data_IF_906973152104
#
_entry.id   IF_906973152104
#
_cell.length_a   1.000
_cell.length_b   1.000
_cell.length_c   1.000
_cell.angle_alpha   90.00
_cell.angle_beta   90.00
_cell.angle_gamma   90.00
#
_symmetry.space_group_name_H-M   'P 1'
#
loop_
_entity.id
_entity.type
_entity.pdbx_description
1 polymer ?
#
# COMPACT_ATOMS: atom_id res chain seq x y z
N UNK A 1 22.55 27.85 -9.05
CA UNK A 1 23.48 28.05 -8.60
C UNK A 1 24.25 26.42 -7.77
N UNK A 2 25.41 26.39 -8.20
CA UNK A 2 25.60 25.61 -6.91
C UNK A 2 26.17 26.31 -5.50
N UNK A 3 25.49 25.39 -4.54
CA UNK A 3 24.98 25.75 -3.05
C UNK A 3 26.45 25.08 -2.77
N UNK A 4 27.24 26.57 -2.02
CA UNK A 4 28.86 25.54 -1.24
C UNK A 4 28.04 26.06 0.54
N UNK A 5 28.60 25.05 1.24
CA UNK A 5 28.46 25.00 2.30
C UNK A 5 29.43 25.63 3.18
N UNK A 6 30.86 25.83 2.27
CA UNK A 6 31.93 25.62 3.38
C UNK A 6 31.93 26.79 4.31
N UNK A 7 32.37 26.76 5.37
CA UNK A 7 31.98 28.04 6.68
C UNK A 7 30.79 27.98 7.18
N UNK A 8 29.69 27.83 6.62
CA UNK A 8 28.43 27.57 7.33
C UNK A 8 28.60 27.12 9.18
N UNK A 9 27.51 27.29 10.01
CA UNK A 9 27.74 26.28 10.91
C UNK A 9 26.32 25.43 10.70
N UNK A 10 26.13 24.42 11.61
CA UNK A 10 25.21 23.63 11.13
C UNK A 10 23.53 24.40 11.46
N UNK A 11 23.20 24.87 12.03
CA UNK A 11 22.36 26.28 11.88
C UNK A 11 21.98 26.59 11.14
N UNK A 12 22.83 27.62 10.35
CA UNK A 12 22.90 27.97 9.34
C UNK A 12 23.05 27.70 7.69
N UNK A 13 23.55 25.73 8.11
CA UNK A 13 23.06 24.97 6.71
C UNK A 13 21.24 24.70 6.86
N UNK A 14 21.45 24.28 8.21
CA UNK A 14 19.75 23.85 8.47
C UNK A 14 18.90 24.91 7.67
N UNK A 15 18.77 25.76 8.25
CA UNK A 15 18.63 27.58 7.77
C UNK A 15 18.43 27.32 6.36
N UNK A 16 19.62 27.24 5.46
CA UNK A 16 19.61 27.23 4.22
C UNK A 16 18.58 26.27 3.41
N UNK A 17 19.28 25.27 4.02
CA UNK A 17 18.56 23.56 3.52
C UNK A 17 17.21 24.08 3.57
N UNK A 18 16.38 24.41 4.64
CA UNK A 18 14.46 24.47 4.78
C UNK A 18 14.18 26.02 3.94
N UNK A 19 14.75 26.91 4.04
CA UNK A 19 14.21 27.86 3.09
C UNK A 19 14.71 28.07 1.48
N UNK A 20 15.44 26.92 0.97
CA UNK A 20 15.60 26.64 -0.32
C UNK A 20 14.88 25.30 -0.89
N UNK A 21 13.36 25.55 -0.40
CA UNK A 21 12.56 24.09 -0.50
C UNK A 21 12.32 23.96 -2.21
N UNK A 22 12.42 24.81 -3.41
CA UNK A 22 12.27 24.70 -4.63
C UNK A 22 13.47 23.80 -4.94
N UNK A 23 15.12 24.13 -4.78
CA UNK A 23 16.38 23.86 -4.97
C UNK A 23 16.15 22.57 -4.80
N UNK A 24 15.80 21.81 -3.31
CA UNK A 24 15.93 20.56 -2.80
C UNK A 24 15.40 20.08 -3.25
N UNK A 25 13.59 19.64 -3.51
CA UNK A 25 13.12 19.29 -4.68
C UNK A 25 13.29 19.36 -5.85
N UNK A 26 14.04 20.06 -6.66
CA UNK A 26 15.03 19.66 -8.27
C UNK A 26 15.76 18.82 -7.53
N UNK A 27 16.66 18.20 -6.76
CA UNK A 27 18.02 17.91 -6.44
C UNK A 27 17.16 16.58 -5.98
N UNK A 28 16.18 16.31 -5.52
CA UNK A 28 15.42 14.78 -5.14
C UNK A 28 14.93 14.56 -6.18
N UNK A 29 14.29 15.21 -7.37
CA UNK A 29 13.35 14.60 -8.43
C UNK A 29 14.21 13.89 -9.59
N UNK A 30 15.65 14.13 -9.66
CA UNK A 30 16.30 13.31 -10.47
C UNK A 30 16.83 11.81 -9.82
N UNK A 31 15.77 11.64 -8.25
CA UNK A 31 16.32 10.52 -7.40
C UNK A 31 15.18 9.66 -7.32
N UNK A 32 15.14 8.15 -7.16
CA UNK A 32 14.10 7.54 -6.69
C UNK A 32 14.16 7.76 -5.63
N UNK A 33 12.41 7.41 -4.70
CA UNK A 33 12.47 7.65 -3.56
C UNK A 33 13.12 6.95 -2.27
N UNK A 34 13.51 5.06 -2.41
CA UNK A 34 14.15 4.81 -1.92
C UNK A 34 15.88 5.01 -1.89
N UNK A 35 16.24 5.79 -3.38
CA UNK A 35 17.70 6.32 -3.00
C UNK A 35 18.01 7.20 -2.20
N UNK A 36 17.07 8.53 -1.88
CA UNK A 36 16.50 9.53 -1.24
C UNK A 36 16.80 8.56 0.17
N UNK A 37 15.56 7.67 0.61
CA UNK A 37 15.37 6.97 1.78
C UNK A 37 17.10 6.11 2.14
N UNK A 38 17.95 5.94 1.24
CA UNK A 38 19.14 5.19 1.84
C UNK A 38 20.17 6.63 2.14
N UNK A 39 19.70 7.17 2.11
CA UNK A 39 20.84 8.62 2.79
C UNK A 39 20.31 9.25 3.85
N UNK A 40 19.46 8.50 4.47
CA UNK A 40 18.97 8.86 6.16
C UNK A 40 17.57 8.94 6.30
N UNK A 41 16.83 9.48 5.02
CA UNK A 41 15.52 10.13 5.19
C UNK A 41 14.71 9.38 5.28
N UNK A 42 13.13 9.59 6.11
CA UNK A 42 12.05 8.44 6.43
C UNK A 42 11.85 8.10 4.79
N UNK A 43 11.58 6.98 4.46
CA UNK A 43 10.77 6.51 3.43
C UNK A 43 9.57 7.36 3.11
N UNK A 44 9.06 7.44 4.31
CA UNK A 44 7.45 8.14 3.81
C UNK A 44 8.16 9.22 3.76
N UNK A 45 8.42 10.06 4.04
CA UNK A 45 9.05 11.51 4.06
C UNK A 45 9.72 11.61 2.29
N UNK A 46 11.06 10.44 2.14
CA UNK A 46 11.40 10.92 0.75
C UNK A 46 9.91 10.47 -0.61
N UNK A 47 9.32 9.31 -0.14
CA UNK A 47 7.93 9.32 -0.95
C UNK A 47 7.05 10.88 -1.33
N UNK A 48 6.82 11.83 -0.28
CA UNK A 48 5.99 12.99 -0.12
C UNK A 48 7.08 13.90 -1.01
N UNK A 49 8.16 14.51 -0.60
CA UNK A 49 8.74 14.87 -1.45
C UNK A 49 9.01 14.60 -3.43
N UNK A 50 9.08 12.85 -3.70
CA UNK A 50 8.80 12.59 -4.96
C UNK A 50 7.85 12.97 -5.53
N UNK A 51 7.03 12.68 -4.49
CA UNK A 51 5.37 13.76 -5.01
C UNK A 51 5.14 14.77 -5.28
N UNK A 52 5.74 15.85 -4.40
CA UNK A 52 5.39 16.79 -4.17
C UNK A 52 6.41 17.72 -5.90
N UNK A 53 7.53 16.78 -6.00
CA UNK A 53 8.26 17.18 -7.12
C UNK A 53 7.76 17.19 -8.53
N UNK A 54 7.07 15.18 -8.06
CA UNK A 54 6.41 15.50 -9.72
C UNK A 54 5.50 16.42 -10.16
N UNK A 55 4.63 16.96 -8.75
CA UNK A 55 3.84 18.47 -8.78
C UNK A 55 4.24 19.85 -9.36
N UNK A 56 5.30 20.00 -8.48
CA UNK A 56 5.92 21.01 -9.87
C UNK A 56 6.80 21.22 -10.39
N UNK A 57 7.16 20.16 -10.89
CA UNK A 57 8.02 19.79 -12.00
C UNK A 57 7.45 19.18 -13.47
N UNK A 58 6.67 18.27 -13.15
CA UNK A 58 5.89 17.41 -14.28
C UNK A 58 4.84 18.09 -14.53
N UNK A 59 4.17 16.92 -15.55
CA UNK A 59 2.91 17.97 -16.39
C UNK A 59 2.12 18.63 -15.61
N UNK A 60 1.35 19.54 -16.15
CA UNK A 60 0.14 20.21 -15.32
C UNK A 60 -0.86 21.00 -16.21
N UNK A 61 -1.73 20.82 -15.69
CA UNK A 61 -3.22 21.23 -16.41
C UNK A 61 -3.20 22.55 -16.72
N UNK A 62 -2.47 23.67 -16.14
CA UNK A 62 -2.01 24.41 -16.13
C UNK A 62 -0.44 25.54 -16.53
N UNK A 63 0.45 24.79 -17.22
CA UNK A 63 1.86 25.61 -17.23
C UNK A 63 2.16 26.48 -17.04
N UNK A 64 1.57 27.34 -17.09
CA UNK A 64 1.76 28.69 -17.41
C UNK A 64 2.17 29.35 -15.36
N UNK A 65 0.89 28.93 -15.31
CA UNK A 65 0.73 29.15 -13.31
C UNK A 65 1.75 27.84 -12.68
N UNK A 66 2.04 27.17 -13.44
CA UNK A 66 2.50 26.41 -12.55
C UNK A 66 4.30 26.99 -12.61
N UNK A 67 4.41 27.68 -13.60
CA UNK A 67 6.18 28.07 -13.76
C UNK A 67 5.92 29.08 -13.20
N UNK A 68 4.69 30.30 -13.08
CA UNK A 68 5.26 31.29 -12.22
C UNK A 68 5.18 31.06 -10.92
N UNK A 69 4.15 30.12 -10.60
CA UNK A 69 3.89 29.84 -8.90
C UNK A 69 5.21 29.19 -8.35
N UNK A 70 6.49 28.55 -9.39
CA UNK A 70 7.61 28.12 -9.01
C UNK A 70 8.65 29.04 -8.90
N UNK A 71 8.56 29.99 -10.03
CA UNK A 71 10.03 30.89 -9.85
C UNK A 71 9.55 31.80 -8.41
N UNK A 72 7.96 31.79 -8.64
CA UNK A 72 7.73 32.99 -7.23
C UNK A 72 8.27 32.19 -6.22
N UNK A 73 7.44 30.60 -5.67
CA UNK A 73 8.17 30.04 -4.14
C UNK A 73 10.00 30.13 -4.29
N UNK A 74 10.31 29.94 -5.46
CA UNK A 74 11.95 29.81 -5.43
C UNK A 74 12.77 31.50 -4.60
N UNK A 75 11.85 33.08 -5.63
CA UNK A 75 11.80 33.91 -5.29
C UNK A 75 11.56 34.42 -3.67
N UNK A 76 10.94 33.96 -2.84
CA UNK A 76 10.14 34.29 -1.61
C UNK A 76 11.17 33.54 -0.70
N UNK A 77 11.92 31.83 -1.51
CA UNK A 77 12.61 31.03 -0.53
C UNK A 77 11.98 29.98 0.52
N UNK A 78 10.79 29.63 -0.46
CA UNK A 78 9.57 28.55 0.59
C UNK A 78 10.22 27.52 0.80
N UNK A 79 10.10 26.71 2.33
CA UNK A 79 10.39 25.61 2.41
C UNK A 79 9.81 24.62 1.91
N UNK A 80 10.25 23.18 2.36
CA UNK A 80 9.40 22.10 1.51
C UNK A 80 8.08 22.19 2.16
N UNK A 81 8.29 22.29 3.91
CA UNK A 81 7.37 22.18 4.73
C UNK A 81 6.13 23.00 3.98
N UNK A 82 5.91 24.31 3.76
CA UNK A 82 5.28 25.47 3.23
C UNK A 82 4.56 25.00 2.05
N UNK A 83 5.90 24.02 1.05
CA UNK A 83 4.80 23.95 -0.48
C UNK A 83 4.47 22.50 -0.28
N UNK A 84 4.84 21.23 0.63
CA UNK A 84 3.92 20.44 1.14
C UNK A 84 2.17 20.97 1.65
N UNK A 85 2.45 21.79 2.87
CA UNK A 85 1.21 22.59 3.22
C UNK A 85 0.23 23.03 2.22
N UNK A 86 0.60 23.90 1.15
CA UNK A 86 0.28 24.23 -0.04
C UNK A 86 -0.13 23.42 -0.92
N UNK A 87 0.25 22.23 -1.24
CA UNK A 87 -0.33 20.84 -2.14
C UNK A 87 -1.22 20.15 -0.86
N UNK A 88 -0.94 20.09 0.05
CA UNK A 88 -1.90 19.56 0.97
C UNK A 88 -3.49 19.86 0.94
N UNK A 89 -3.12 21.68 0.64
CA UNK A 89 -5.28 22.15 0.55
C UNK A 89 -4.91 21.73 -0.81
N UNK A 90 -4.20 22.23 -2.02
CA UNK A 90 -4.77 21.97 -3.40
C UNK A 90 -5.36 20.57 -4.01
N UNK A 91 -4.70 20.01 -3.11
CA UNK A 91 -4.99 18.60 -3.41
C UNK A 91 -6.66 17.80 -3.53
N UNK A 92 -6.98 18.66 -2.39
CA UNK A 92 -8.43 18.73 -2.31
C UNK A 92 -9.30 19.54 -2.90
N UNK A 93 -9.00 20.37 -4.00
CA UNK A 93 -9.79 20.94 -4.95
C UNK A 93 -9.62 19.59 -6.27
N UNK A 94 -10.63 19.66 -6.53
CA UNK A 94 -11.16 18.18 -7.90
C UNK A 94 -11.01 19.00 -9.41
N UNK A 95 -11.85 20.24 -9.50
CA UNK A 95 -12.09 20.81 -10.73
C UNK A 95 -11.26 21.28 -11.13
N UNK A 96 -10.99 21.39 -12.29
CA UNK A 96 -9.73 21.32 -13.73
C UNK A 96 -9.15 22.59 -13.24
N UNK A 97 -8.04 23.04 -13.38
CA UNK A 97 -7.08 24.44 -13.24
C UNK A 97 -7.17 24.87 -11.42
N UNK A 98 -7.95 24.49 -11.12
CA UNK A 98 -8.60 24.76 -9.28
C UNK A 98 -7.58 24.64 -8.62
N UNK A 99 -6.83 23.85 -8.36
CA UNK A 99 -6.19 22.96 -7.51
C UNK A 99 -4.89 24.10 -7.55
N UNK A 100 -4.12 24.70 -9.25
CA UNK A 100 -3.19 25.06 -9.43
C UNK A 100 -3.20 26.76 -9.36
N UNK A 101 -4.79 27.03 -9.52
CA UNK A 101 -5.24 28.38 -8.57
C UNK A 101 -4.84 28.67 -7.38
N UNK A 102 -5.03 27.78 -6.61
CA UNK A 102 -5.10 27.68 -5.18
C UNK A 102 -3.80 27.50 -4.76
N UNK A 103 -2.50 26.76 -5.47
CA UNK A 103 -1.22 26.53 -5.30
C UNK A 103 -0.69 27.86 -5.32
N UNK A 104 -1.10 29.19 -6.84
CA UNK A 104 -0.63 30.14 -6.49
C UNK A 104 -1.25 30.80 -6.01
N UNK A 105 -2.29 31.14 -5.32
CA UNK A 105 -2.73 32.13 -4.32
C UNK A 105 -1.68 31.80 -3.27
N UNK A 106 -1.96 30.65 -2.30
CA UNK A 106 -1.24 30.36 -1.71
C UNK A 106 0.09 30.53 -1.10
N UNK A 107 0.88 30.50 -2.39
CA UNK A 107 2.47 31.09 -2.53
C UNK A 107 2.59 32.36 -2.59
N UNK A 108 1.88 32.97 -3.37
CA UNK A 108 1.46 34.47 -3.19
C UNK A 108 0.95 35.32 -1.85
N UNK A 109 0.67 34.54 -0.79
CA UNK A 109 -0.21 35.03 1.03
C UNK A 109 1.56 35.42 1.06
N UNK A 110 1.50 36.79 1.77
CA UNK A 110 2.39 36.91 2.57
C UNK A 110 1.46 36.56 4.08
N UNK A 111 2.59 36.12 5.29
CA UNK A 111 2.13 35.51 6.46
C UNK A 111 3.20 34.17 6.72
N UNK A 112 3.06 33.76 8.15
CA UNK A 112 3.77 33.18 9.12
C UNK A 112 3.27 31.64 8.04
N UNK A 113 3.80 30.20 8.25
CA UNK A 113 3.07 28.96 8.25
C UNK A 113 1.58 28.75 8.55
N UNK A 114 1.35 29.37 9.53
CA UNK A 114 0.24 28.99 10.94
C UNK A 114 -0.63 29.64 9.84
N UNK A 115 -0.66 30.69 9.75
CA UNK A 115 -1.36 31.50 9.01
C UNK A 115 -1.93 31.47 7.24
N UNK A 116 -0.69 30.94 6.67
CA UNK A 116 -1.06 30.24 4.95
C UNK A 116 -2.07 28.79 5.37
N UNK A 117 -1.71 28.18 6.20
CA UNK A 117 -2.15 27.06 6.32
C UNK A 117 -3.67 27.25 7.08
N UNK A 118 -3.60 28.17 8.12
CA UNK A 118 -5.25 28.44 8.33
C UNK A 118 -6.31 28.97 7.23
N UNK A 119 -5.71 30.31 6.27
CA UNK A 119 -6.10 30.57 5.21
C UNK A 119 -6.40 29.84 3.88
N UNK A 120 -5.89 28.94 3.66
CA UNK A 120 -5.84 28.10 2.51
C UNK A 120 -6.27 26.37 3.01
N UNK A 121 -7.16 25.99 4.77
CA UNK A 121 -8.16 25.60 5.42
C UNK A 121 -9.59 26.23 5.29
N UNK A 122 -9.40 27.48 5.13
CA UNK A 122 -10.34 28.15 4.83
C UNK A 122 -11.06 28.38 3.22
N UNK A 123 -9.81 28.92 2.25
CA UNK A 123 -10.25 28.54 0.69
C UNK A 123 -10.78 27.43 0.49
N UNK A 124 -10.49 25.98 1.20
CA UNK A 124 -10.60 25.06 0.67
C UNK A 124 -12.31 24.76 0.85
N UNK A 125 -12.58 25.45 2.08
CA UNK A 125 -13.98 24.91 3.04
C UNK A 125 -15.05 25.68 1.83
N UNK A 126 -14.51 27.49 1.10
CA UNK A 126 -15.46 27.89 0.67
C UNK A 126 -15.63 27.14 -0.72
N UNK A 127 -14.96 26.31 -1.43
CA UNK A 127 -14.65 26.57 -2.87
C UNK A 127 -15.45 24.66 -2.54
N UNK A 128 -15.19 23.73 -1.94
CA UNK A 128 -15.51 22.32 -1.69
C UNK A 128 -17.00 22.40 -1.05
N UNK A 129 -17.28 23.38 -0.33
CA UNK A 129 -18.09 23.32 0.73
C UNK A 129 -18.00 22.15 1.76
N UNK A 130 -19.35 22.46 3.19
CA UNK A 130 -19.10 21.02 3.86
C UNK A 130 -19.76 20.08 2.99
N UNK A 131 -18.64 18.80 3.03
CA UNK A 131 -19.31 17.39 2.11
C UNK A 131 -19.91 16.72 3.89
N UNK A 132 -21.13 16.65 3.25
CA UNK A 132 -21.81 15.92 4.81
C UNK A 132 -21.09 14.03 4.94
N UNK A 133 -20.94 13.90 5.55
CA UNK A 133 -20.82 11.99 5.75
C UNK A 133 -21.74 11.65 5.19
N UNK A 134 -21.43 10.82 4.52
CA UNK A 134 -21.94 9.63 3.68
C UNK A 134 -22.07 8.37 4.44
N UNK A 135 -23.24 7.58 5.05
CA UNK A 135 -23.13 6.35 5.26
C UNK A 135 -22.13 5.36 4.41
N UNK A 136 -21.49 4.56 4.91
CA UNK A 136 -20.83 3.32 4.72
C UNK A 136 -19.90 2.98 5.55
N UNK A 137 -19.26 1.22 5.41
CA UNK A 137 -18.98 1.06 5.84
C UNK A 137 -17.02 0.53 5.23
N UNK A 138 -15.96 1.39 5.94
CA UNK A 138 -14.63 0.85 5.57
C UNK A 138 -13.56 -0.21 6.17
N UNK A 139 -13.46 -1.30 5.56
CA UNK A 139 -12.22 -1.89 6.13
C UNK A 139 -10.93 -1.43 5.75
N UNK A 140 -9.92 -1.29 6.82
CA UNK A 140 -8.93 -0.86 7.39
C UNK A 140 -8.29 -1.75 6.57
N UNK A 141 -6.96 -1.91 6.58
CA UNK A 141 -5.60 -2.57 6.29
C UNK A 141 -5.39 -3.44 7.26
N UNK A 142 -4.38 -4.68 7.31
CA UNK A 142 -4.08 -5.50 8.08
C UNK A 142 -2.88 -4.52 8.87
N UNK A 143 -2.61 -4.55 10.05
CA UNK A 143 -1.15 -4.10 10.85
C UNK A 143 -1.26 -4.64 12.13
N UNK A 144 0.26 -5.70 12.32
CA UNK A 144 0.25 -6.26 13.17
C UNK A 144 -1.12 -7.20 13.51
N UNK A 145 -1.10 -8.00 12.04
CA UNK A 145 -2.23 -8.86 12.50
C UNK A 145 -3.73 -8.31 12.54
N UNK A 146 -4.03 -7.08 13.01
CA UNK A 146 -5.25 -6.71 13.21
C UNK A 146 -5.44 -5.72 12.18
N UNK A 147 -6.83 -6.13 12.10
CA UNK A 147 -7.95 -4.99 10.85
C UNK A 147 -8.88 -4.30 11.60
N UNK A 148 -9.35 -2.70 11.14
CA UNK A 148 -10.46 -2.37 11.43
C UNK A 148 -11.40 -1.96 10.54
N UNK A 149 -13.04 -2.37 11.14
CA UNK A 149 -13.98 -1.77 10.63
C UNK A 149 -14.82 -1.11 10.93
N UNK A 150 -14.95 0.06 9.76
CA UNK A 150 -15.27 1.66 10.74
C UNK A 150 -16.89 1.57 10.00
N UNK A 151 -18.36 1.64 10.53
CA UNK A 151 -19.40 2.11 9.81
C UNK A 151 -19.78 3.31 10.20
N UNK A 152 -19.90 3.94 9.02
CA UNK A 152 -20.82 5.44 9.42
C UNK A 152 -22.21 5.12 9.21
N UNK A 153 -23.44 5.31 9.57
CA UNK A 153 -24.88 5.70 9.58
C UNK A 153 -25.57 6.57 10.19
N UNK A 154 -26.50 6.66 10.06
CA UNK A 154 -27.40 7.73 10.82
C UNK A 154 -26.98 7.57 12.50
N UNK A 155 -27.68 8.34 13.28
CA UNK A 155 -27.29 8.44 14.63
C UNK A 155 -28.20 7.65 15.17
N UNK A 156 -29.47 7.33 14.89
CA UNK A 156 -30.28 6.80 15.07
C UNK A 156 -29.97 5.27 15.34
N UNK A 157 -29.50 4.68 13.66
CA UNK A 157 -29.42 3.46 13.48
C UNK A 157 -27.83 2.72 14.39
N UNK A 158 -26.76 3.53 14.51
CA UNK A 158 -25.65 3.43 15.09
C UNK A 158 -26.02 3.13 16.56
N UNK A 159 -27.14 3.95 17.23
CA UNK A 159 -27.42 3.98 18.73
C UNK A 159 -28.57 2.67 18.79
N UNK A 160 -29.21 2.45 18.26
CA UNK A 160 -30.06 1.00 18.26
C UNK A 160 -29.05 0.10 18.06
N UNK A 161 -28.48 0.00 16.94
CA UNK A 161 -27.09 -1.21 17.34
C UNK A 161 -26.42 -0.94 18.33
N UNK A 162 -26.03 -0.13 18.44
CA UNK A 162 -24.93 0.11 20.43
C UNK A 162 -25.59 -0.88 21.38
N UNK A 163 -27.06 -0.41 21.37
CA UNK A 163 -27.92 -0.81 22.47
C UNK A 163 -28.26 -2.36 22.44
N UNK A 164 -28.41 -2.82 21.32
CA UNK A 164 -28.61 -4.56 20.44
C UNK A 164 -27.45 -4.98 21.16
N UNK A 165 -26.47 -4.47 21.27
CA UNK A 165 -25.03 -5.10 21.83
C UNK A 165 -24.78 -5.42 22.91
N UNK A 166 -25.20 -3.82 23.70
CA UNK A 166 -25.26 -3.68 25.06
C UNK A 166 -26.37 -4.85 25.63
N UNK A 167 -27.33 -4.98 25.01
CA UNK A 167 -28.09 -5.99 25.76
C UNK A 167 -27.58 -7.10 25.76
N UNK A 168 -26.94 -8.25 24.91
CA UNK A 168 -26.14 -9.35 24.55
C UNK A 168 -24.93 -9.57 25.54
N UNK A 169 -24.73 -8.73 26.57
CA UNK A 169 -23.78 -8.81 27.92
C UNK A 169 -23.42 -7.79 28.60
N UNK A 170 -23.36 -8.65 29.82
CA UNK A 170 -23.50 -7.56 31.17
C UNK A 170 -21.91 -8.30 31.54
N UNK A 171 -20.96 -7.83 31.50
CA UNK A 171 -19.34 -7.99 31.70
C UNK A 171 -18.70 -7.08 32.32
N UNK A 172 -17.81 -7.18 33.70
CA UNK A 172 -17.34 -6.60 34.35
C UNK A 172 -16.06 -5.88 33.48
N UNK A 173 -15.47 -6.52 32.19
CA UNK A 173 -14.75 -5.95 31.49
C UNK A 173 -14.96 -4.84 30.91
N UNK A 174 -13.68 -3.94 30.15
CA UNK A 174 -13.63 -2.65 29.22
C UNK A 174 -14.82 -2.93 28.23
N UNK A 175 -15.24 -2.01 28.10
CA UNK A 175 -16.71 -1.78 27.72
C UNK A 175 -16.68 -2.24 25.77
N UNK A 176 -15.07 -1.88 25.27
CA UNK A 176 -14.61 -2.13 24.40
C UNK A 176 -14.75 -3.53 23.98
N UNK A 177 -14.18 -4.33 25.00
CA UNK A 177 -14.08 -5.71 24.24
C UNK A 177 -14.92 -6.81 24.46
N UNK A 178 -16.22 -6.36 25.74
CA UNK A 178 -17.67 -6.83 25.68
C UNK A 178 -18.25 -6.40 24.24
N UNK A 179 -18.53 -5.14 23.81
CA UNK A 179 -18.76 -4.80 22.44
C UNK A 179 -18.43 -5.64 21.47
N UNK A 180 -16.93 -6.05 21.23
CA UNK A 180 -16.86 -6.94 20.38
C UNK A 180 -16.99 -8.47 20.28
N UNK A 181 -17.33 -8.56 21.37
CA UNK A 181 -17.82 -10.18 21.99
C UNK A 181 -19.18 -10.24 21.46
N UNK A 182 -19.71 -9.44 21.95
CA UNK A 182 -21.07 -9.13 21.52
C UNK A 182 -21.99 -9.00 19.83
N UNK A 183 -20.66 -8.52 19.38
CA UNK A 183 -20.29 -7.98 18.31
C UNK A 183 -20.41 -9.11 17.00
N UNK A 184 -19.18 -10.15 17.35
CA UNK A 184 -19.35 -11.69 16.79
C UNK A 184 -20.33 -12.76 16.91
N UNK A 185 -21.08 -12.84 17.97
CA UNK A 185 -22.05 -13.48 18.93
C UNK A 185 -23.60 -12.96 18.29
N UNK A 186 -23.68 -11.70 17.68
CA UNK A 186 -24.67 -11.59 16.63
C UNK A 186 -24.21 -11.56 15.67
N UNK A 187 -23.40 -11.40 14.82
CA UNK A 187 -22.70 -11.92 13.30
C UNK A 187 -22.74 -13.34 13.38
N UNK A 188 -21.78 -13.94 14.10
CA UNK A 188 -21.95 -15.59 13.89
C UNK A 188 -23.02 -16.58 14.46
N UNK A 189 -23.86 -15.78 15.41
CA UNK A 189 -24.64 -16.73 16.14
C UNK A 189 -26.03 -17.55 15.35
N UNK A 190 -26.93 -17.63 15.98
CA UNK A 190 -27.94 -18.88 15.23
C UNK A 190 -28.92 -17.82 13.66
N UNK A 191 -28.33 -16.90 13.54
CA UNK A 191 -29.18 -16.35 12.33
C UNK A 191 -28.44 -16.14 11.19
N UNK A 192 -26.68 -15.49 11.34
CA UNK A 192 -25.76 -15.56 10.99
C UNK A 192 -25.54 -15.76 9.40
N UNK A 193 -25.90 -15.25 8.21
CA UNK A 193 -25.46 -14.78 6.34
C UNK A 193 -24.40 -15.02 6.34
N UNK A 194 -22.98 -15.35 6.78
CA UNK A 194 -21.98 -15.29 6.64
C UNK A 194 -21.33 -16.73 7.17
N UNK A 195 -21.02 -17.40 6.27
CA UNK A 195 -19.93 -18.34 6.13
C UNK A 195 -19.10 -17.87 5.47
N UNK A 196 -17.70 -17.60 5.81
CA UNK A 196 -16.60 -17.58 4.96
C UNK A 196 -16.19 -18.77 3.94
N UNK A 197 -17.02 -18.60 2.61
CA UNK A 197 -16.30 -19.64 1.36
C UNK A 197 -14.27 -19.32 1.48
N UNK A 198 -13.73 -20.01 2.35
CA UNK A 198 -12.26 -19.61 1.66
C UNK A 198 -11.60 -20.31 0.02
N UNK A 199 -11.91 -18.92 -0.79
CA UNK A 199 -10.99 -19.86 -1.93
C UNK A 199 -9.92 -18.96 -1.97
N UNK A 200 -9.24 -19.70 -1.04
CA UNK A 200 -7.74 -18.59 -0.21
C UNK A 200 -6.62 -19.67 -0.60
N UNK A 201 -5.89 -19.49 -0.73
CA UNK A 201 -4.31 -19.82 -0.97
C UNK A 201 -3.77 -20.11 0.32
N UNK A 202 -3.30 -21.60 0.42
CA UNK A 202 -2.70 -21.34 2.14
C UNK A 202 -1.19 -21.45 1.86
N UNK A 203 -0.60 -21.13 2.21
CA UNK A 203 0.94 -21.81 2.28
C UNK A 203 1.44 -22.09 3.41
N UNK A 204 2.09 -23.13 3.26
CA UNK A 204 2.77 -24.17 4.45
C UNK A 204 3.89 -24.90 4.35
N UNK A 205 4.89 -24.79 4.79
CA UNK A 205 6.05 -25.37 4.46
C UNK A 205 6.00 -27.06 4.87
N UNK A 206 6.67 -28.18 4.21
CA UNK A 206 5.98 -29.46 4.45
C UNK A 206 5.95 -29.69 5.96
N UNK A 207 7.73 -29.17 6.88
CA UNK A 207 7.82 -29.82 7.85
C UNK A 207 6.66 -28.95 8.84
N UNK A 208 6.08 -27.73 8.43
CA UNK A 208 5.27 -27.61 9.38
C UNK A 208 3.82 -28.08 9.16
N UNK A 209 3.66 -28.42 7.59
CA UNK A 209 2.07 -29.17 7.57
C UNK A 209 2.77 -30.87 7.83
N UNK A 210 3.37 -31.27 8.49
CA UNK A 210 3.70 -32.60 9.29
C UNK A 210 3.56 -32.38 10.78
N UNK A 211 4.02 -31.56 11.24
CA UNK A 211 3.26 -30.77 12.57
C UNK A 211 2.34 -30.90 12.81
N UNK A 212 1.14 -29.75 12.05
CA UNK A 212 -0.30 -29.54 12.15
C UNK A 212 -0.81 -30.96 12.08
N UNK A 213 -0.58 -31.60 10.61
CA UNK A 213 -1.21 -33.33 10.35
C UNK A 213 -1.43 -34.46 11.94
N UNK A 214 -0.36 -33.71 12.13
CA UNK A 214 0.24 -34.67 13.46
C UNK A 214 -0.46 -34.19 14.58
N UNK A 215 -1.42 -33.65 14.43
CA UNK A 215 -1.55 -32.83 16.47
C UNK A 215 -0.75 -32.31 16.78
N UNK A 216 0.48 -31.86 16.46
CA UNK A 216 1.77 -31.21 17.13
C UNK A 216 1.54 -29.76 16.73
N UNK A 217 0.47 -29.02 15.83
CA UNK A 217 1.22 -27.81 15.20
C UNK A 217 0.20 -26.69 15.80
N UNK A 218 -0.68 -26.73 16.78
CA UNK A 218 -1.81 -25.78 17.38
C UNK A 218 -1.24 -24.68 16.58
N UNK A 219 0.04 -24.14 17.49
CA UNK A 219 0.42 -22.92 17.76
C UNK A 219 1.15 -22.82 16.00
N UNK A 220 1.22 -23.15 15.09
CA UNK A 220 2.04 -23.08 13.86
C UNK A 220 0.87 -21.87 12.78
N UNK A 221 1.84 -21.10 12.61
CA UNK A 221 1.14 -19.53 11.99
C UNK A 221 1.50 -19.59 10.35
N UNK A 222 0.14 -19.97 9.67
CA UNK A 222 0.22 -20.03 7.98
C UNK A 222 -0.01 -18.76 7.21
N UNK A 223 0.14 -18.53 6.20
CA UNK A 223 -0.19 -17.54 5.39
C UNK A 223 -0.79 -17.68 4.81
N UNK A 224 -1.87 -16.73 4.59
CA UNK A 224 -3.37 -16.61 3.32
C UNK A 224 -3.06 -15.75 2.74
N UNK A 225 -3.75 -16.30 1.47
CA UNK A 225 -3.52 -15.40 -0.25
C UNK A 225 -4.53 -13.92 0.45
N UNK A 226 -5.85 -14.18 0.98
CA UNK A 226 -6.40 -12.98 1.72
C UNK A 226 -5.42 -11.71 2.38
N UNK A 227 -4.57 -11.99 2.34
CA UNK A 227 -3.75 -11.11 3.39
C UNK A 227 -3.69 -11.36 5.37
N UNK A 228 -4.51 -12.12 5.45
CA UNK A 228 -4.01 -12.75 6.92
C UNK A 228 -3.19 -13.95 7.56
N UNK A 229 -3.83 -14.39 8.62
CA UNK A 229 -2.70 -15.44 9.21
C UNK A 229 -3.71 -16.23 9.66
N UNK A 230 -3.51 -17.51 9.83
CA UNK A 230 -4.58 -18.39 11.06
C UNK A 230 -2.84 -19.82 11.41
N UNK A 231 -3.64 -19.80 12.57
CA UNK A 231 -3.46 -20.96 13.19
C UNK A 231 -3.33 -22.28 12.98
N UNK A 232 -2.58 -23.68 13.29
CA UNK A 232 -2.56 -24.61 12.91
C UNK A 232 -3.73 -25.37 13.48
N UNK A 233 -4.63 -24.81 14.29
CA UNK A 233 -5.83 -25.33 15.11
C UNK A 233 -6.76 -24.66 14.60
N UNK A 234 -6.78 -23.46 13.82
CA UNK A 234 -8.01 -22.30 13.03
C UNK A 234 -7.74 -23.12 11.35
N UNK A 235 -6.91 -23.52 11.45
CA UNK A 235 -6.85 -24.59 9.88
C UNK A 235 -7.36 -25.82 9.76
N UNK A 236 -7.08 -26.95 10.65
CA UNK A 236 -7.90 -27.70 10.86
C UNK A 236 -9.33 -27.30 11.14
N UNK A 237 -9.71 -26.92 12.08
CA UNK A 237 -11.19 -26.66 12.40
C UNK A 237 -12.03 -25.77 10.73
N UNK A 238 -11.44 -25.06 9.83
CA UNK A 238 -11.39 -24.52 9.03
C UNK A 238 -11.63 -25.99 7.67
N UNK A 239 -10.56 -26.51 7.80
CA UNK A 239 -10.83 -28.13 6.99
C UNK A 239 -12.29 -29.01 7.77
N UNK A 240 -12.24 -29.46 8.32
CA UNK A 240 -13.22 -30.33 9.20
C UNK A 240 -14.50 -29.57 9.48
N UNK A 241 -14.94 -28.34 9.04
CA UNK A 241 -16.15 -27.53 9.30
C UNK A 241 -16.56 -27.40 7.53
N UNK A 242 -15.61 -27.93 6.53
CA UNK A 242 -15.53 -27.64 5.03
C UNK A 242 -15.36 -26.53 4.48
N UNK A 243 -14.68 -25.39 5.30
CA UNK A 243 -14.30 -23.93 4.98
C UNK A 243 -13.75 -23.71 4.10
N UNK A 244 -12.64 -24.68 3.77
CA UNK A 244 -11.69 -24.97 2.64
C UNK A 244 -12.40 -25.18 1.17
N UNK A 245 -13.05 -25.25 1.14
CA UNK A 245 -13.56 -26.01 -0.15
C UNK A 245 -12.89 -27.33 -0.56
N UNK A 246 -13.51 -28.15 -1.55
CA UNK A 246 -13.25 -29.23 -1.66
C UNK A 246 -12.34 -29.78 -2.95
N UNK A 247 -11.27 -28.55 -3.43
CA UNK A 247 -10.33 -29.27 -3.98
C UNK A 247 -9.27 -29.05 -3.11
N UNK A 248 -7.72 -29.82 -3.17
CA UNK A 248 -6.61 -29.26 -2.34
C UNK A 248 -5.86 -29.44 -3.59
N UNK A 249 -4.71 -28.22 -3.88
CA UNK A 249 -4.23 -28.21 -4.28
C UNK A 249 -2.80 -28.04 -4.29
N UNK A 250 -1.48 -29.38 -4.45
CA UNK A 250 -0.05 -29.07 -4.23
C UNK A 250 0.79 -28.54 -5.36
N UNK A 251 1.79 -27.44 -5.22
CA UNK A 251 2.52 -26.74 -6.21
C UNK A 251 3.70 -27.00 -5.65
N UNK A 252 4.69 -27.13 -6.76
CA UNK A 252 6.41 -27.60 -6.69
C UNK A 252 6.89 -25.89 -7.06
N UNK A 253 7.68 -25.95 -6.04
CA UNK A 253 8.52 -24.74 -6.31
C UNK A 253 10.50 -24.88 -6.06
N UNK A 254 11.16 -24.10 -7.27
CA UNK A 254 12.21 -24.34 -7.52
C UNK A 254 12.75 -23.45 -6.46
N UNK A 255 14.01 -23.50 -5.44
CA UNK A 255 14.35 -22.68 -4.63
C UNK A 255 15.00 -21.12 -5.80
N UNK A 256 15.09 -21.41 -6.89
CA UNK A 256 15.87 -20.18 -7.81
C UNK A 256 14.83 -19.95 -8.50
N UNK A 257 14.07 -20.57 -9.25
CA UNK A 257 13.09 -20.29 -10.49
C UNK A 257 11.61 -20.08 -10.19
N UNK A 258 11.46 -20.08 -8.78
CA UNK A 258 9.99 -20.67 -8.69
C UNK A 258 9.28 -21.51 -8.79
N UNK A 259 7.97 -21.59 -9.27
CA UNK A 259 7.18 -22.68 -9.58
C UNK A 259 7.28 -23.00 -10.79
N UNK A 260 7.44 -24.76 -11.24
CA UNK A 260 8.21 -25.68 -11.65
C UNK A 260 7.38 -26.49 -13.27
N UNK A 261 5.90 -26.07 -12.89
CA UNK A 261 5.00 -26.85 -14.38
C UNK A 261 4.45 -25.87 -15.51
N UNK A 262 4.50 -26.51 -16.60
CA UNK A 262 3.87 -26.04 -18.02
C UNK A 262 3.56 -26.76 -19.05
N UNK A 263 2.36 -26.16 -19.88
CA UNK A 263 2.06 -25.44 -21.31
C UNK A 263 1.44 -24.70 -21.84
N UNK A 264 1.63 -24.10 -23.22
CA UNK A 264 1.72 -22.67 -23.49
C UNK A 264 0.55 -22.15 -23.83
N UNK A 265 -0.24 -21.11 -23.36
CA UNK A 265 -0.84 -20.02 -23.44
C UNK A 265 -1.00 -18.78 -23.45
N UNK A 266 -1.47 -18.15 -23.93
CA UNK A 266 -1.57 -16.21 -23.24
C UNK A 266 -1.97 -16.14 -22.12
N UNK A 267 -3.22 -16.49 -21.45
CA UNK A 267 -4.15 -16.41 -20.21
C UNK A 267 -3.48 -17.04 -18.85
N UNK A 268 -3.30 -16.97 -17.67
CA UNK A 268 -2.78 -17.62 -17.28
C UNK A 268 -4.61 -18.59 -16.38
N UNK A 269 -3.76 -19.89 -16.63
CA UNK A 269 -4.91 -21.26 -16.08
C UNK A 269 -5.20 -20.85 -14.94
N UNK A 270 -6.30 -21.22 -14.08
CA UNK A 270 -6.32 -21.17 -12.68
C UNK A 270 -5.05 -21.73 -12.24
N UNK A 271 -4.21 -22.99 -11.95
CA UNK A 271 -3.33 -23.43 -11.61
C UNK A 271 -1.97 -22.49 -11.91
N UNK A 272 -2.19 -21.65 -12.51
CA UNK A 272 -0.82 -20.63 -12.89
C UNK A 272 -1.09 -19.73 -11.53
N UNK A 273 -2.21 -19.28 -11.98
CA UNK A 273 -2.81 -18.23 -10.87
C UNK A 273 -2.36 -18.37 -9.38
N UNK A 274 -2.87 -19.72 -9.10
CA UNK A 274 -2.85 -20.33 -7.94
C UNK A 274 -1.07 -20.75 -7.29
N UNK A 275 -0.24 -20.89 -8.79
CA UNK A 275 0.74 -20.79 -8.10
C UNK A 275 1.59 -19.64 -7.78
N UNK A 276 1.36 -18.52 -8.62
CA UNK A 276 1.92 -17.06 -8.34
C UNK A 276 1.54 -16.58 -7.44
N UNK A 277 0.08 -16.79 -6.93
CA UNK A 277 -0.46 -16.19 -5.44
C UNK A 277 0.19 -17.25 -4.35
N UNK A 278 0.78 -18.60 -4.55
CA UNK A 278 1.08 -19.16 -3.40
C UNK A 278 2.56 -18.80 -3.15
N UNK A 279 3.79 -18.20 -4.43
CA UNK A 279 4.44 -17.45 -4.05
C UNK A 279 4.66 -16.17 -3.93
N UNK A 280 3.29 -15.53 -3.96
CA UNK A 280 3.06 -13.88 -3.61
C UNK A 280 2.20 -14.42 -2.88
N UNK A 281 1.57 -13.66 -1.31
CA UNK A 281 0.83 -14.00 -0.97
C UNK A 281 0.19 -12.55 -0.97
N UNK A 282 1.05 -11.59 -0.75
CA UNK A 282 0.81 -10.41 -1.04
C UNK A 282 1.60 -9.73 -2.15
N UNK A 283 0.61 -8.77 -3.00
CA UNK A 283 1.77 -7.87 -3.71
C UNK A 283 2.94 -7.33 -3.15
N UNK A 284 4.11 -8.23 -4.07
CA UNK A 284 5.89 -8.22 -4.12
C UNK A 284 6.15 -6.92 -4.04
N UNK A 285 5.57 -5.45 -4.76
CA UNK A 285 6.13 -4.19 -4.78
C UNK A 285 5.79 -3.82 -3.65
N UNK A 286 7.43 -3.11 -3.19
CA UNK A 286 7.53 -2.66 -1.29
C UNK A 286 6.32 -2.06 -0.91
N UNK A 287 6.43 -2.00 0.35
CA UNK A 287 5.08 -1.85 1.16
C UNK A 287 3.36 -1.47 0.56
N UNK A 288 3.34 -2.27 -0.43
CA UNK A 288 1.98 -3.18 -0.55
C UNK A 288 1.85 -3.62 0.23
N UNK A 289 0.38 -3.74 0.92
CA UNK A 289 -0.15 -5.00 1.48
C UNK A 289 -1.65 -5.37 0.72
N UNK A 290 -1.89 -5.28 -0.65
CA UNK A 290 -2.77 -5.30 -1.07
C UNK A 290 -2.88 -7.22 -1.75
N UNK A 291 -3.36 -7.80 -0.29
CA UNK A 291 -3.61 -9.12 -0.73
C UNK A 291 -3.73 -9.62 -2.32
N UNK A 292 -3.06 -11.41 -2.08
CA UNK A 292 -2.84 -11.57 -3.55
C UNK A 292 -3.85 -11.94 -4.03
N UNK A 293 -5.00 -12.55 -3.31
CA UNK A 293 -6.58 -12.68 -4.20
C UNK A 293 -7.26 -11.61 -4.88
N UNK A 294 -6.80 -10.01 -4.64
CA UNK A 294 -7.23 -8.84 -4.84
C UNK A 294 -6.05 -8.53 -5.79
N UNK A 295 -4.91 -8.88 -6.32
CA UNK A 295 -4.00 -8.98 -7.37
C UNK A 295 -4.39 -9.37 -8.73
N UNK A 296 -4.09 -8.89 -9.67
CA UNK A 296 -3.81 -9.42 -10.53
C UNK A 296 -2.27 -10.48 -11.41
N UNK A 297 -3.07 -11.73 -12.39
CA UNK A 297 -1.50 -12.20 -12.49
C UNK A 297 -0.81 -10.92 -13.43
N UNK A 298 0.20 -10.43 -13.47
CA UNK A 298 1.20 -10.17 -14.04
C UNK A 298 2.62 -10.85 -14.71
N UNK A 299 2.96 -10.44 -15.88
CA UNK A 299 4.29 -11.14 -16.53
C UNK A 299 5.03 -10.11 -16.59
N UNK A 300 6.56 -10.65 -15.70
CA UNK A 300 7.69 -10.02 -15.51
C UNK A 300 8.39 -9.38 -16.63
N UNK A 301 8.36 -10.29 -17.72
CA UNK A 301 8.74 -10.38 -19.10
C UNK A 301 7.41 -9.84 -19.93
N UNK A 302 7.14 -8.63 -20.46
CA UNK A 302 5.51 -8.55 -20.54
C UNK A 302 5.62 -9.34 -22.04
N UNK A 303 4.47 -9.97 -22.05
CA UNK A 303 3.41 -10.47 -23.58
C UNK A 303 3.89 -9.84 -24.53
N UNK A 304 3.66 -8.31 -24.59
CA UNK A 304 3.87 -7.58 -25.48
C UNK A 304 5.46 -7.40 -25.95
N UNK A 305 6.30 -7.80 -25.50
CA UNK A 305 7.46 -7.58 -25.46
C UNK A 305 8.29 -9.69 -26.27
N UNK A 306 7.45 -10.59 -26.14
CA UNK A 306 7.62 -12.02 -26.16
C UNK A 306 7.89 -12.70 -24.92
N UNK A 307 7.28 -12.29 -23.74
CA UNK A 307 7.44 -12.65 -22.63
C UNK A 307 6.36 -13.83 -22.44
N UNK A 308 6.77 -15.08 -22.47
CA UNK A 308 5.91 -16.42 -22.23
C UNK A 308 4.63 -16.43 -21.06
N UNK A 309 3.82 -16.58 -21.09
CA UNK A 309 2.90 -16.98 -19.92
C UNK A 309 3.44 -18.56 -19.29
N UNK A 310 5.11 -18.45 -18.57
CA UNK A 310 5.04 -19.47 -17.97
C UNK A 310 4.98 -19.46 -16.20
N UNK A 311 4.89 -19.90 -15.53
CA UNK A 311 5.23 -20.04 -13.90
C UNK A 311 6.02 -18.88 -13.73
N UNK A 312 7.57 -19.41 -13.99
CA UNK A 312 8.54 -18.51 -13.67
C UNK A 312 8.37 -16.88 -14.29
N UNK A 313 7.55 -16.85 -14.88
CA UNK A 313 7.40 -15.01 -15.92
C UNK A 313 6.38 -14.78 -15.29
N UNK A 314 5.67 -15.17 -13.95
CA UNK A 314 4.50 -14.69 -13.83
C UNK A 314 4.52 -14.30 -12.00
N UNK A 315 3.40 -13.18 -11.70
CA UNK A 315 3.87 -13.13 -10.41
C UNK A 315 2.40 -12.31 -9.79
N UNK A 316 2.46 -11.69 -9.00
CA UNK A 316 0.71 -11.10 -8.72
C UNK A 316 0.52 -9.93 -8.11
N UNK A 317 0.05 -8.70 -8.74
CA UNK A 317 0.21 -7.37 -8.51
C UNK A 317 -1.19 -6.83 -8.26
N UNK A 318 -0.98 -5.66 -7.73
CA UNK A 318 -2.41 -5.59 -7.42
C UNK A 318 -2.42 -4.08 -8.81
N UNK A 319 -3.93 -3.90 -8.76
CA UNK A 319 -4.34 -3.12 -9.98
C UNK A 319 -3.24 -1.81 -9.76
N UNK A 320 -2.76 -1.34 -9.40
CA UNK A 320 -2.20 -0.07 -9.14
C UNK A 320 -0.56 -0.47 -9.68
N UNK A 321 -0.02 -1.23 -8.91
CA UNK A 321 1.29 -1.41 -8.97
C UNK A 321 1.57 -2.35 -10.43
N UNK A 322 0.68 -2.77 -10.66
CA UNK A 322 0.40 -3.73 -12.26
C UNK A 322 0.19 -2.32 -13.44
N UNK A 323 -0.20 -1.32 -13.06
CA UNK A 323 -0.31 -0.41 -13.87
C UNK A 323 0.86 0.77 -13.75
N UNK A 324 1.68 0.73 -12.99
CA UNK A 324 2.66 1.39 -12.82
C UNK A 324 4.57 1.05 -13.18
N UNK A 325 4.11 -0.55 -13.22
CA UNK A 325 5.27 -1.54 -13.23
C UNK A 325 5.90 -0.95 -14.58
N UNK A 326 7.34 -0.95 -14.98
CA UNK A 326 7.82 -0.68 -15.82
C UNK A 326 8.44 -1.72 -16.61
N UNK A 327 7.15 -2.03 -17.66
CA UNK A 327 7.53 -3.37 -18.44
C UNK A 327 8.47 -2.90 -19.71
N UNK A 328 8.39 -1.97 -19.93
CA UNK A 328 9.72 -1.71 -20.89
C UNK A 328 11.19 -1.47 -20.07
N UNK A 329 12.31 -1.98 -20.45
CA UNK A 329 13.57 -1.88 -20.05
C UNK A 329 14.38 -0.95 -20.06
N UNK A 330 13.41 0.01 -21.16
CA UNK A 330 14.39 1.03 -21.56
C UNK A 330 13.52 2.53 -20.63
N UNK A 331 12.37 2.33 -20.23
CA UNK A 331 11.56 3.24 -19.36
C UNK A 331 11.97 3.26 -17.83
N UNK A 332 12.57 3.62 -16.86
CA UNK A 332 12.80 3.51 -15.63
C UNK A 332 11.97 4.62 -15.08
N UNK A 333 11.02 4.15 -14.81
CA UNK A 333 10.56 6.16 -14.29
C UNK A 333 9.97 5.19 -12.52
N UNK A 334 9.58 3.72 -12.59
CA UNK A 334 9.33 3.58 -11.33
C UNK A 334 9.85 2.56 -11.05
N UNK A 335 10.83 1.83 -11.86
CA UNK A 335 11.26 0.62 -11.44
C UNK A 335 10.28 -0.57 -12.03
N UNK A 336 10.80 -1.64 -12.51
CA UNK A 336 10.29 -3.28 -12.70
C UNK A 336 10.20 -3.84 -11.77
N UNK A 337 9.25 -5.45 -11.70
CA UNK A 337 9.20 -6.42 -11.21
C UNK A 337 10.46 -6.92 -11.86
N UNK A 338 11.35 -8.18 -11.38
CA UNK A 338 12.27 -9.25 -11.45
C UNK A 338 12.02 -10.35 -10.33
N UNK A 339 12.22 -11.20 -11.23
CA UNK A 339 12.68 -12.81 -10.09
C UNK A 339 14.25 -12.54 -9.89
N UNK A 340 14.55 -12.68 -8.57
CA UNK A 340 16.03 -12.55 -8.18
C UNK A 340 16.33 -13.63 -7.22
N UNK A 341 16.82 -14.80 -7.43
CA UNK A 341 17.24 -16.04 -6.26
C UNK A 341 15.90 -16.36 -5.86
N UNK A 342 15.01 -16.55 -6.82
CA UNK A 342 13.57 -17.36 -6.77
C UNK A 342 12.65 -16.36 -6.05
N UNK A 343 12.83 -15.33 -5.49
CA UNK A 343 12.49 -13.84 -4.85
C UNK A 343 11.42 -13.19 -5.65
N UNK A 344 11.07 -12.82 -5.99
CA UNK A 344 9.78 -11.55 -7.26
C UNK A 344 10.24 -10.31 -6.02
N UNK A 345 10.78 -9.48 -6.45
CA UNK A 345 11.63 -8.18 -6.01
C UNK A 345 11.18 -6.66 -7.09
N UNK A 346 11.58 -5.47 -7.19
CA UNK A 346 11.27 -4.44 -7.30
C UNK A 346 12.57 -4.16 -7.74
N UNK A 347 13.45 -4.21 -8.99
CA UNK A 347 14.62 -3.47 -9.38
C UNK A 347 14.31 -1.64 -9.74
N UNK A 348 14.33 -0.95 -8.66
CA UNK A 348 14.47 0.52 -8.84
C UNK A 348 15.21 0.77 -10.21
N UNK A 349 14.76 2.25 -10.41
CA UNK A 349 15.70 2.78 -11.34
C UNK A 349 16.72 3.06 -11.65
N UNK A 350 17.35 3.06 -10.22
CA UNK A 350 19.03 2.94 -9.99
C UNK A 350 19.30 2.04 -9.74
N UNK A 351 18.54 0.64 -10.56
CA UNK A 351 19.13 -0.48 -10.29
C UNK A 351 19.12 -1.55 -8.98
N UNK A 352 18.60 -1.04 -7.27
CA UNK A 352 18.04 -1.40 -6.29
C UNK A 352 17.49 -2.43 -6.02
N UNK A 353 17.31 -3.73 -5.71
CA UNK A 353 16.35 -4.64 -5.72
C UNK A 353 15.54 -4.49 -4.18
N UNK A 354 14.68 -4.27 -4.54
CA UNK A 354 13.66 -4.03 -3.18
C UNK A 354 12.26 -5.42 -2.61
N UNK A 355 12.51 -5.89 -1.90
CA UNK A 355 11.06 -6.63 -1.32
C UNK A 355 10.29 -5.88 -0.78
N UNK A 356 8.64 -6.45 -0.60
CA UNK A 356 8.16 -6.17 0.04
C UNK A 356 8.42 -6.15 1.92
N UNK A 357 8.13 -5.61 2.67
CA UNK A 357 7.87 -5.22 3.80
C UNK A 357 7.16 -5.92 4.80
N UNK A 358 5.81 -6.45 4.00
CA UNK A 358 4.51 -6.77 4.85
C UNK A 358 4.96 -8.19 5.20
N UNK A 359 4.69 -8.62 6.26
CA UNK A 359 4.82 -9.89 7.36
C UNK A 359 4.37 -10.83 5.86
N UNK A 360 3.42 -10.97 5.93
CA UNK A 360 2.88 -12.26 4.99
C UNK A 360 4.00 -11.81 3.62
N UNK A 361 4.90 -11.13 3.00
CA UNK A 361 5.92 -11.32 1.98
C UNK A 361 6.85 -12.40 2.60
N UNK A 362 6.63 -12.47 3.11
CA UNK A 362 8.12 -13.56 3.90
C UNK A 362 7.44 -14.78 4.02
N UNK A 363 6.37 -15.27 3.98
CA UNK A 363 5.36 -16.29 4.00
C UNK A 363 5.68 -17.12 2.73
N UNK A 364 5.55 -16.70 1.51
CA UNK A 364 5.14 -17.18 0.53
C UNK A 364 6.18 -18.85 0.09
N UNK A 365 5.40 -19.63 -0.29
CA UNK A 365 6.35 -20.64 -1.08
C UNK A 365 7.94 -20.65 -1.25
N UNK A 366 7.90 -19.35 -1.77
CA UNK A 366 9.61 -19.19 -2.05
C UNK A 366 10.21 -19.16 -0.49
N UNK A 367 9.58 -18.67 0.29
CA UNK A 367 10.52 -18.32 1.82
C UNK A 367 10.69 -19.42 2.49
N UNK A 368 9.73 -20.43 2.84
CA UNK A 368 9.12 -21.62 2.85
C UNK A 368 10.19 -22.60 2.47
N UNK A 369 11.02 -22.14 1.53
CA UNK A 369 12.24 -23.39 1.10
C UNK A 369 13.95 -23.29 1.87
N UNK A 370 13.96 -21.77 2.01
CA UNK A 370 14.96 -21.19 2.90
C UNK A 370 15.78 -21.95 4.03
#
# INVERSE_FOLDING_TARGET
MPLSVEGMDIFQAFVLLNSHGIGLLRAIAERSPYDVASSGIALSTAKQYATLADVLFGPADSPRLQRDSVALAEQRELSVEHLLMVNKHAKKLKKRGAAWKLRAELIAHQGTFEEVDAYGAQRVKDEVGEKPKEPGVRIGRAVGGMRTISVTDTQRRITDFEKTLDATETSDQLRSTALLEAFWKQVNGRGGILRPEYRTVIAIGLDDFAKVSCGNGDEVIVGLSDGTTMTGAELINAALSGALGENLYAGLFHPTAGPVNLYEARFASLKQRIMATAENLVCPWPDCNVPADRCQVHHIDAHKTGGHTTPSNLTMLCRYHNGVNDDDPIKRRRGRMQRHRGQVRLITPGGKLLGNTHDLSSMGAMDLLA
#
